data_IF_214308968578
#
_entry.id   IF_214308968578
#
_cell.length_a   1.000
_cell.length_b   1.000
_cell.length_c   1.000
_cell.angle_alpha   90.00
_cell.angle_beta   90.00
_cell.angle_gamma   90.00
#
_symmetry.space_group_name_H-M   'P 1'
#
loop_
_entity.id
_entity.type
_entity.pdbx_description
1 polymer ?
#
# COMPACT_ATOMS: atom_id res chain seq x y z
N UNK A 1 -18.20 14.31 -4.16
CA UNK A 1 -17.23 15.33 -3.32
C UNK A 1 -17.38 14.01 -2.03
N UNK A 2 -15.73 13.68 -2.11
CA UNK A 2 -15.33 12.38 -1.05
C UNK A 2 -14.90 12.70 0.43
N UNK A 3 -15.03 13.82 1.10
CA UNK A 3 -14.54 14.61 2.24
C UNK A 3 -15.52 15.64 2.58
N UNK A 4 -15.16 15.04 3.54
CA UNK A 4 -16.39 16.25 4.59
C UNK A 4 -15.80 17.43 4.62
N UNK A 5 -16.06 18.50 4.53
CA UNK A 5 -15.85 19.97 4.19
C UNK A 5 -15.56 20.78 5.59
N UNK A 6 -14.53 21.00 6.22
CA UNK A 6 -14.38 21.34 7.73
C UNK A 6 -14.28 23.23 7.45
N UNK A 7 -14.07 23.92 6.21
CA UNK A 7 -13.84 25.01 6.05
C UNK A 7 -13.68 25.60 4.44
N UNK A 8 -13.39 26.83 4.12
CA UNK A 8 -13.55 26.59 2.54
C UNK A 8 -12.12 26.97 2.25
N UNK A 9 -12.26 25.50 1.21
CA UNK A 9 -10.82 25.23 1.10
C UNK A 9 -10.39 23.85 1.76
N UNK A 10 -10.67 23.30 2.16
CA UNK A 10 -10.21 22.32 3.39
C UNK A 10 -11.41 20.78 3.33
N UNK A 11 -10.70 19.57 2.99
CA UNK A 11 -11.58 18.49 3.44
C UNK A 11 -10.88 17.39 4.06
N UNK A 12 -11.52 16.83 4.97
CA UNK A 12 -10.93 15.79 5.15
C UNK A 12 -11.57 14.42 4.57
N UNK A 13 -10.34 13.53 4.09
CA UNK A 13 -10.00 12.85 3.16
C UNK A 13 -9.70 11.56 3.47
N UNK A 14 -9.72 10.37 2.94
CA UNK A 14 -9.45 8.83 3.54
C UNK A 14 -8.04 8.72 3.54
N UNK A 15 -7.42 8.26 4.62
CA UNK A 15 -6.10 8.22 4.60
C UNK A 15 -5.24 7.07 3.39
N UNK A 16 -5.08 7.90 2.60
CA UNK A 16 -4.63 7.72 1.16
C UNK A 16 -4.78 7.77 -0.42
N UNK A 17 -6.17 8.96 0.05
CA UNK A 17 -6.73 9.71 -1.32
C UNK A 17 -5.63 10.76 -1.63
N UNK A 18 -5.15 10.82 -2.67
CA UNK A 18 -4.14 11.79 -3.10
C UNK A 18 -5.37 12.21 -4.43
N UNK A 19 -6.14 12.54 -4.80
CA UNK A 19 -6.88 12.59 -6.11
C UNK A 19 -7.87 13.88 -6.10
N UNK A 20 -7.61 14.93 -4.61
CA UNK A 20 -8.28 16.06 -4.71
C UNK A 20 -7.22 17.08 -4.47
N UNK A 21 -6.53 17.21 -4.56
CA UNK A 21 -5.37 17.86 -4.07
C UNK A 21 -4.80 19.23 -5.10
N UNK A 22 -5.65 19.19 -6.34
CA UNK A 22 -5.54 20.17 -7.08
C UNK A 22 -6.94 21.36 -7.13
N UNK A 23 -7.83 20.94 -6.48
CA UNK A 23 -8.72 21.38 -5.98
C UNK A 23 -9.05 21.63 -5.10
N UNK A 24 -8.74 21.42 -3.78
CA UNK A 24 -8.95 21.53 -2.36
C UNK A 24 -8.06 20.90 -1.72
N UNK A 25 -7.70 21.17 -0.63
CA UNK A 25 -6.46 20.62 0.81
C UNK A 25 -6.99 19.70 0.89
N UNK A 26 -6.46 18.52 1.25
CA UNK A 26 -6.30 17.29 2.13
C UNK A 26 -6.11 17.09 3.30
N UNK A 27 -7.54 16.97 4.62
CA UNK A 27 -6.72 16.88 5.67
C UNK A 27 -7.06 15.02 6.00
N UNK A 28 -5.77 14.82 6.76
CA UNK A 28 -5.61 14.11 7.06
C UNK A 28 -4.58 13.71 8.23
N UNK A 29 -4.42 12.71 8.86
CA UNK A 29 -3.01 12.57 10.24
C UNK A 29 -1.76 12.66 9.75
N UNK A 30 -0.46 13.23 10.63
CA UNK A 30 0.33 13.31 10.06
C UNK A 30 1.27 11.79 10.06
N UNK A 31 1.53 11.41 9.12
CA UNK A 31 2.64 10.27 9.49
C UNK A 31 3.65 10.11 10.49
N UNK A 32 4.17 9.52 11.06
CA UNK A 32 5.39 9.17 11.77
C UNK A 32 6.46 9.39 10.96
N UNK A 33 7.60 10.29 10.94
CA UNK A 33 8.84 9.67 9.77
C UNK A 33 9.33 8.67 10.24
N UNK A 34 10.26 8.13 9.20
CA UNK A 34 10.95 7.07 9.42
C UNK A 34 12.02 7.05 10.06
N UNK A 35 11.25 5.73 11.52
CA UNK A 35 12.50 6.18 12.65
C UNK A 35 12.30 7.12 13.63
N UNK A 36 11.36 8.31 13.31
CA UNK A 36 11.12 9.23 14.12
C UNK A 36 9.41 8.96 15.02
N UNK A 37 9.67 10.05 16.28
CA UNK A 37 8.55 10.06 17.18
C UNK A 37 7.47 11.24 17.11
N UNK A 38 6.35 11.03 16.81
CA UNK A 38 5.62 12.63 16.91
C UNK A 38 5.58 13.48 17.75
N UNK A 39 5.89 14.91 17.90
CA UNK A 39 5.46 15.73 19.00
C UNK A 39 4.39 15.79 19.41
N UNK A 40 3.99 16.33 20.71
CA UNK A 40 2.83 15.85 21.77
C UNK A 40 1.67 17.09 20.88
N UNK A 41 1.98 17.76 20.32
CA UNK A 41 1.37 18.51 19.48
C UNK A 41 0.50 17.67 18.24
N UNK A 42 1.26 17.29 17.32
CA UNK A 42 1.10 16.37 16.30
C UNK A 42 0.46 15.60 16.42
N UNK A 43 0.44 14.95 17.93
CA UNK A 43 -0.53 13.53 18.34
C UNK A 43 -1.73 14.23 18.43
N UNK A 44 -1.51 15.35 19.42
CA UNK A 44 -3.28 16.18 19.89
C UNK A 44 -3.82 16.42 18.32
N UNK A 45 -3.50 17.03 17.17
CA UNK A 45 -3.94 17.68 15.97
C UNK A 45 -4.22 16.04 14.89
N UNK A 46 -3.42 15.23 14.90
CA UNK A 46 -3.78 13.87 14.64
C UNK A 46 -5.04 13.26 15.61
N UNK A 47 -5.26 13.37 17.00
CA UNK A 47 -6.48 12.66 17.67
C UNK A 47 -7.55 13.36 17.21
N UNK A 48 -7.62 14.46 17.36
CA UNK A 48 -8.51 15.30 16.77
C UNK A 48 -9.08 15.14 15.11
N UNK A 49 -8.34 15.17 14.20
CA UNK A 49 -8.38 14.51 13.18
C UNK A 49 -8.52 13.19 12.71
N UNK A 50 -8.57 12.55 13.48
CA UNK A 50 -9.01 11.15 13.68
C UNK A 50 -10.31 10.84 14.35
N UNK A 51 -10.85 11.38 15.21
CA UNK A 51 -12.06 11.67 16.13
C UNK A 51 -13.07 12.46 14.49
N UNK A 52 -12.46 13.36 13.83
CA UNK A 52 -13.70 14.22 12.85
C UNK A 52 -14.06 13.14 11.90
N UNK A 53 -12.66 12.52 11.25
CA UNK A 53 -12.65 11.49 10.50
C UNK A 53 -13.44 10.34 10.04
N UNK A 54 -14.08 9.57 11.33
CA UNK A 54 -14.88 9.31 11.89
C UNK A 54 -16.41 8.52 10.52
N UNK A 55 -16.91 9.80 10.08
CA UNK A 55 -17.85 10.04 9.67
C UNK A 55 -17.10 9.56 8.02
N UNK A 56 -16.04 9.99 7.73
CA UNK A 56 -15.12 9.83 6.57
C UNK A 56 -15.21 8.07 6.21
N UNK A 57 -14.46 7.48 7.56
CA UNK A 57 -14.79 5.69 7.76
C UNK A 57 -15.53 5.21 7.28
N UNK A 58 -16.57 5.78 8.32
CA UNK A 58 -17.99 4.99 8.13
C UNK A 58 -18.85 4.85 6.63
N UNK A 59 -18.52 5.86 6.13
CA UNK A 59 -18.94 6.64 4.59
C UNK A 59 -18.23 5.17 3.60
N UNK A 60 -17.23 5.12 3.72
CA UNK A 60 -16.26 3.98 3.06
C UNK A 60 -16.25 3.02 3.41
N UNK A 61 -16.81 2.56 4.75
CA UNK A 61 -17.74 1.01 5.07
C UNK A 61 -18.42 0.71 4.87
N UNK A 62 -19.77 1.67 4.91
CA UNK A 62 -21.27 1.51 4.09
C UNK A 62 -21.04 1.00 2.50
N UNK A 63 -20.03 2.28 1.74
CA UNK A 63 -19.90 1.84 0.43
C UNK A 63 -19.47 0.43 0.06
N UNK A 64 -18.34 0.22 0.97
CA UNK A 64 -17.81 -0.85 1.29
C UNK A 64 -18.15 -2.62 0.89
N UNK A 65 -19.55 -2.00 1.99
CA UNK A 65 -20.17 -3.41 2.35
C UNK A 65 -21.87 -3.38 1.29
N UNK A 66 -22.10 -2.33 0.59
CA UNK A 66 -23.16 -2.31 -0.06
C UNK A 66 -22.25 -2.86 -1.68
N UNK A 67 -21.27 -2.37 -1.86
CA UNK A 67 -20.55 -2.12 -3.49
C UNK A 67 -19.75 -3.35 -3.72
N UNK A 68 -19.57 -4.47 -4.04
CA UNK A 68 -18.36 -5.15 -4.16
C UNK A 68 -17.05 -4.95 -5.24
N UNK A 69 -17.45 -4.20 -5.89
CA UNK A 69 -16.57 -3.42 -6.89
C UNK A 69 -15.55 -2.16 -6.21
N UNK A 70 -15.86 -1.95 -4.70
CA UNK A 70 -15.13 -1.10 -3.63
C UNK A 70 -14.31 -1.75 -3.69
N UNK A 71 -14.33 -3.39 -3.48
CA UNK A 71 -13.83 -4.42 -2.61
C UNK A 71 -12.41 -4.66 -3.29
N UNK A 72 -12.11 -4.57 -4.41
CA UNK A 72 -11.84 -5.55 -5.48
C UNK A 72 -10.64 -4.88 -6.03
N UNK A 73 -9.50 -4.75 -6.87
CA UNK A 73 -8.11 -4.51 -7.14
C UNK A 73 -8.27 -3.57 -8.53
N UNK A 74 -8.33 -2.36 -8.69
CA UNK A 74 -8.87 -1.70 -10.12
C UNK A 74 -8.00 -2.22 -10.65
N UNK A 75 -8.38 -2.41 -12.35
CA UNK A 75 -6.56 -2.96 -12.72
C UNK A 75 -6.94 -2.10 -14.45
N UNK A 76 -8.23 -1.53 -14.79
CA UNK A 76 -8.53 -0.62 -15.93
C UNK A 76 -7.99 0.86 -15.39
N UNK A 77 -8.66 1.65 -16.78
CA UNK A 77 -8.08 2.98 -17.06
C UNK A 77 -9.00 4.00 -15.94
N UNK A 78 -8.46 4.74 -15.58
CA UNK A 78 -8.55 5.75 -14.69
C UNK A 78 -10.43 6.61 -14.87
N UNK A 79 -10.48 6.73 -15.98
CA UNK A 79 -11.79 7.23 -16.15
C UNK A 79 -12.95 6.17 -16.19
N UNK A 80 -12.26 4.73 -15.92
CA UNK A 80 -13.68 4.05 -16.17
C UNK A 80 -13.87 3.79 -14.52
N UNK A 81 -12.71 4.50 -13.45
CA UNK A 81 -12.78 4.40 -12.21
C UNK A 81 -13.45 5.67 -11.84
N UNK A 82 -13.46 6.18 -12.37
CA UNK A 82 -13.82 7.51 -11.95
C UNK A 82 -15.55 7.31 -11.75
N UNK A 83 -15.87 7.06 -13.04
CA UNK A 83 -17.39 6.76 -13.29
C UNK A 83 -17.88 5.97 -12.28
N UNK A 84 -17.22 4.71 -11.88
CA UNK A 84 -17.85 3.74 -10.57
C UNK A 84 -17.45 4.30 -9.40
N UNK A 85 -16.69 5.14 -9.11
CA UNK A 85 -16.58 6.04 -7.71
C UNK A 85 -17.55 7.02 -7.77
N UNK A 86 -17.75 7.89 -8.85
CA UNK A 86 -18.45 8.74 -8.57
C UNK A 86 -20.44 8.24 -8.31
N UNK A 87 -20.33 6.74 -9.11
CA UNK A 87 -21.85 6.25 -9.57
C UNK A 87 -21.93 5.34 -8.07
N UNK A 88 -20.97 5.03 -7.42
CA UNK A 88 -21.04 4.50 -5.89
C UNK A 88 -20.99 5.18 -4.72
N UNK A 89 -20.80 6.41 -4.88
CA UNK A 89 -20.81 7.72 -4.25
C UNK A 89 -22.15 8.20 -4.05
N UNK A 90 -22.62 7.86 -5.06
CA UNK A 90 -24.27 8.75 -5.41
C UNK A 90 -25.44 7.83 -4.59
N UNK A 91 -25.10 6.41 -5.04
CA UNK A 91 -25.94 5.31 -4.69
C UNK A 91 -25.65 5.36 -2.93
N UNK A 92 -24.52 5.39 -2.74
CA UNK A 92 -24.60 5.47 -0.94
C UNK A 92 -24.81 6.44 -0.27
N UNK A 93 -24.66 7.88 -0.76
CA UNK A 93 -25.28 8.74 -0.75
C UNK A 93 -27.29 9.29 -0.43
N UNK A 94 -27.63 8.42 -1.88
CA UNK A 94 -28.80 8.03 -1.29
C UNK A 94 -29.64 7.10 -0.47
N UNK A 95 -28.67 5.59 0.23
CA UNK A 95 -29.00 4.83 0.83
C UNK A 95 -28.90 5.32 2.06
N UNK A 96 -27.87 6.39 2.50
CA UNK A 96 -27.97 7.16 3.69
C UNK A 96 -28.78 8.03 4.07
N UNK A 97 -29.83 8.99 2.90
CA UNK A 97 -31.03 9.30 3.13
C UNK A 97 -31.84 8.57 3.73
N UNK A 98 -32.22 6.85 3.81
CA UNK A 98 -32.95 5.79 3.98
C UNK A 98 -32.13 5.19 5.15
N UNK A 99 -31.58 5.04 5.64
CA UNK A 99 -30.49 4.45 6.67
C UNK A 99 -29.11 4.95 6.93
N UNK A 100 -29.03 5.87 8.38
CA UNK A 100 -27.97 6.21 8.78
C UNK A 100 -26.94 5.42 8.78
N UNK A 101 -25.48 5.94 9.04
CA UNK A 101 -24.33 5.53 9.05
C UNK A 101 -24.00 4.76 10.86
N UNK A 102 -23.57 3.88 10.80
CA UNK A 102 -23.26 2.93 11.97
C UNK A 102 -22.14 2.74 12.55
N UNK A 103 -21.79 2.55 13.66
CA UNK A 103 -20.31 2.18 13.91
C UNK A 103 -19.73 1.45 13.36
N UNK A 104 -20.58 0.08 13.02
CA UNK A 104 -20.03 -1.25 12.60
C UNK A 104 -19.69 -0.91 11.09
N UNK A 105 -19.94 0.24 10.47
CA UNK A 105 -19.30 0.96 8.97
C UNK A 105 -17.80 0.86 9.00
N UNK A 106 -17.46 1.61 10.37
CA UNK A 106 -16.02 1.71 10.19
C UNK A 106 -15.43 0.50 10.67
N UNK A 107 -15.56 -0.24 11.80
CA UNK A 107 -15.27 -1.47 11.94
C UNK A 107 -15.14 -2.12 10.76
N UNK A 108 -15.89 -2.34 9.53
CA UNK A 108 -15.56 -3.31 8.60
C UNK A 108 -14.64 -2.44 7.71
N UNK A 109 -15.09 -1.20 7.54
CA UNK A 109 -13.84 -0.62 6.54
C UNK A 109 -12.58 -0.93 7.33
N UNK A 110 -12.24 -0.43 8.25
CA UNK A 110 -10.84 -1.07 9.21
C UNK A 110 -10.26 -2.67 8.55
N UNK A 111 -11.57 -3.77 8.46
CA UNK A 111 -10.80 -4.77 7.87
C UNK A 111 -10.58 -4.60 6.64
N UNK A 112 -11.20 -3.86 5.61
CA UNK A 112 -10.85 -4.08 4.14
C UNK A 112 -9.30 -3.00 4.57
N UNK A 113 -9.18 -2.17 4.99
CA UNK A 113 -7.77 -1.86 4.86
C UNK A 113 -6.81 -2.54 5.46
N UNK A 114 -6.99 -3.29 6.52
CA UNK A 114 -6.18 -4.35 6.92
C UNK A 114 -6.28 -5.39 5.89
N UNK A 115 -6.85 -6.25 5.61
CA UNK A 115 -6.63 -6.96 4.47
C UNK A 115 -5.77 -6.50 3.08
N UNK A 116 -5.89 -5.14 2.91
CA UNK A 116 -5.17 -4.81 1.43
C UNK A 116 -3.91 -4.33 2.13
N UNK A 117 -3.06 -4.07 3.43
CA UNK A 117 -1.99 -3.47 3.58
C UNK A 117 -1.70 -5.29 3.88
N UNK A 118 -2.26 -6.46 4.32
CA UNK A 118 -1.82 -8.21 4.19
C UNK A 118 -1.77 -8.28 2.88
N UNK A 119 -1.66 -7.73 1.99
CA UNK A 119 -1.88 -8.30 0.57
C UNK A 119 -0.82 -7.67 -0.09
N UNK A 120 -0.58 -6.05 0.12
CA UNK A 120 0.72 -5.59 0.09
C UNK A 120 1.67 -6.13 0.82
N UNK A 121 1.99 -6.33 1.98
CA UNK A 121 3.05 -6.90 2.70
C UNK A 121 3.57 -8.51 2.07
N UNK A 122 2.54 -9.00 1.61
CA UNK A 122 2.56 -10.56 1.25
C UNK A 122 3.37 -10.12 -0.53
N UNK A 123 3.01 -9.37 -1.14
CA UNK A 123 3.93 -9.12 -2.18
C UNK A 123 5.45 -8.55 -2.04
N UNK A 124 5.31 -7.50 -1.11
CA UNK A 124 6.89 -7.10 -0.80
C UNK A 124 7.61 -8.64 -0.60
N UNK A 125 7.12 -9.34 0.11
CA UNK A 125 7.69 -10.67 0.76
C UNK A 125 7.94 -11.13 -0.13
N UNK A 126 7.34 -11.84 -1.05
CA UNK A 126 7.34 -12.41 -2.67
C UNK A 126 8.29 -12.18 -3.15
N UNK A 127 8.74 -10.59 -3.57
CA UNK A 127 9.25 -10.11 -4.13
C UNK A 127 10.37 -10.18 -3.68
N UNK A 128 10.78 -10.01 -2.42
CA UNK A 128 12.00 -10.03 -1.44
C UNK A 128 12.94 -11.24 -1.52
N UNK A 129 11.97 -12.19 -1.54
CA UNK A 129 12.12 -13.69 -1.96
C UNK A 129 13.03 -13.65 -3.00
N UNK A 130 12.31 -13.48 -4.05
CA UNK A 130 12.72 -13.71 -5.28
C UNK A 130 13.98 -13.31 -5.78
N UNK A 131 14.26 -11.53 -5.25
CA UNK A 131 14.84 -11.15 -5.34
C UNK A 131 16.40 -11.79 -4.65
N UNK A 132 15.95 -12.48 -3.52
CA UNK A 132 17.25 -13.43 -2.65
C UNK A 132 17.54 -14.54 -3.54
N UNK A 133 16.66 -14.97 -3.47
CA UNK A 133 16.73 -16.36 -4.96
C UNK A 133 17.54 -15.77 -6.05
N UNK A 134 17.33 -14.66 -6.90
CA UNK A 134 18.03 -14.69 -8.04
C UNK A 134 19.80 -14.51 -7.68
N UNK A 135 20.09 -13.64 -6.66
CA UNK A 135 21.27 -13.23 -5.80
C UNK A 135 21.87 -14.33 -5.42
N UNK A 136 20.76 -15.31 -4.75
CA UNK A 136 22.08 -16.46 -4.14
C UNK A 136 22.36 -17.40 -6.00
N UNK A 137 21.33 -17.53 -6.77
CA UNK A 137 21.74 -18.30 -7.86
C UNK A 137 22.71 -17.64 -8.90
N UNK A 138 22.87 -16.60 -8.56
CA UNK A 138 23.66 -15.77 -9.17
C UNK A 138 25.13 -15.67 -8.55
N UNK A 139 25.33 -16.16 -7.47
CA UNK A 139 26.35 -15.61 -6.74
C UNK A 139 27.30 -17.34 -7.04
N UNK A 140 26.15 -18.19 -7.05
CA UNK A 140 26.36 -19.36 -7.60
C UNK A 140 27.03 -20.03 -9.14
N UNK A 141 26.39 -18.99 -9.71
CA UNK A 141 27.05 -19.46 -11.29
C UNK A 141 27.94 -18.50 -11.19
N UNK A 142 28.63 -17.69 -11.06
CA UNK A 142 29.79 -16.56 -11.03
C UNK A 142 30.72 -17.70 -10.15
N UNK A 143 30.59 -17.92 -8.84
CA UNK A 143 31.67 -19.33 -8.14
C UNK A 143 31.88 -20.19 -9.37
N UNK A 144 30.79 -21.32 -9.71
CA UNK A 144 31.19 -21.96 -11.01
C UNK A 144 31.92 -21.79 -12.12
N UNK A 145 32.08 -20.69 -12.55
CA UNK A 145 32.61 -20.29 -13.71
C UNK A 145 33.91 -19.98 -13.07
N UNK A 146 34.04 -19.43 -11.97
CA UNK A 146 35.75 -19.08 -11.08
C UNK A 146 36.38 -20.24 -11.03
N UNK A 147 35.69 -21.39 -10.69
CA UNK A 147 36.33 -22.70 -10.26
C UNK A 147 36.61 -23.52 -12.08
N UNK A 148 36.02 -22.81 -12.98
CA UNK A 148 36.02 -23.60 -14.05
C UNK A 148 37.61 -22.66 -14.49
N UNK A 149 37.37 -21.55 -14.66
CA UNK A 149 38.78 -20.62 -14.89
C UNK A 149 39.40 -21.06 -14.17
N UNK A 150 39.91 -21.44 -12.82
CA UNK A 150 41.01 -21.76 -12.15
C UNK A 150 41.69 -22.86 -12.29
N UNK A 151 40.30 -24.04 -12.90
CA UNK A 151 41.23 -25.23 -13.40
C UNK A 151 41.57 -25.33 -14.53
N UNK A 152 41.67 -24.45 -15.46
CA UNK A 152 42.18 -24.54 -16.62
C UNK A 152 43.28 -23.17 -16.48
N UNK A 153 43.61 -23.15 -15.56
CA UNK A 153 44.96 -21.94 -15.23
C UNK A 153 45.87 -22.70 -14.34
N UNK A 154 45.24 -23.93 -13.52
CA UNK A 154 46.63 -24.71 -13.27
C UNK A 154 47.34 -25.60 -13.55
N UNK A 155 48.67 -24.61 -14.26
CA UNK A 155 49.49 -25.27 -14.51
C UNK A 155 49.96 -26.89 -14.09
N UNK A 156 50.24 -28.05 -15.41
CA UNK A 156 50.61 -29.27 -14.43
C UNK A 156 52.22 -29.46 -14.23
N UNK A 157 52.09 -29.58 -13.15
CA UNK A 157 53.42 -29.90 -12.38
C UNK A 157 53.92 -31.45 -13.17
N UNK A 158 54.63 -31.29 -14.03
CA UNK A 158 55.44 -32.40 -14.38
C UNK A 158 56.23 -32.89 -13.39
N UNK A 159 56.19 -34.22 -13.10
CA UNK A 159 57.14 -35.09 -12.19
C UNK A 159 57.82 -35.97 -13.36
N UNK A 160 58.69 -34.79 -13.83
CA UNK A 160 60.19 -35.57 -14.59
C UNK A 160 60.88 -36.43 -13.50
N UNK A 161 60.93 -37.33 -13.54
CA UNK A 161 61.55 -38.71 -12.90
C UNK A 161 62.94 -39.16 -13.73
N UNK A 162 64.07 -38.64 -13.87
CA UNK A 162 64.85 -39.04 -14.75
C UNK A 162 65.16 -40.62 -14.11
N UNK A 163 65.93 -41.79 -15.30
CA UNK A 163 66.48 -42.93 -14.50
C UNK A 163 66.98 -43.46 -16.28
N UNK A 164 68.54 -43.26 -15.80
CA UNK A 164 69.49 -43.59 -16.96
C UNK A 164 70.24 -44.26 -15.87
#
# INVERSE_FOLDING_TARGET
>A
MVGLVRSTGECLVDLGYIGIAHSLRGIHPRRREVHGVLDAHDMDRNHDISSDRVVVANFFGRMCTLWKISLATYTWGDKNYNTIQRTTFALTNFHLSLMPLRAEDEEFYMSVIARYEQMANEKKRKRSEAQRRYRLNRQERLSIDSNRATRFLSPSMNRSNSNY
#
